data_IF_483204750022
#
_entry.id   IF_483204750022
#
_cell.length_a   1.000
_cell.length_b   1.000
_cell.length_c   1.000
_cell.angle_alpha   90.00
_cell.angle_beta   90.00
_cell.angle_gamma   90.00
#
_symmetry.space_group_name_H-M   'P 1'
#
loop_
_entity.id
_entity.type
_entity.pdbx_description
1 polymer ?
#
# COMPACT_ATOMS: atom_id res chain seq x y z
N UNK A 1 0.00 15.20 19.63
CA UNK A 1 0.56 14.64 19.43
C UNK A 1 -0.02 12.75 18.80
N UNK A 2 0.47 12.50 17.84
CA UNK A 2 0.23 11.06 17.27
C UNK A 2 0.14 10.27 17.18
N UNK A 3 0.41 9.84 18.42
CA UNK A 3 -0.13 8.47 19.26
C UNK A 3 0.74 7.35 18.27
N UNK A 4 1.93 7.50 18.00
CA UNK A 4 2.05 6.23 16.41
C UNK A 4 2.41 5.45 17.45
N UNK A 5 2.58 4.39 17.07
CA UNK A 5 3.22 2.89 17.50
C UNK A 5 3.78 2.14 16.50
N UNK A 6 4.37 1.87 16.49
CA UNK A 6 5.23 0.88 15.39
C UNK A 6 6.33 -0.07 15.56
N UNK A 7 6.02 -1.28 15.33
CA UNK A 7 6.94 -2.04 15.74
C UNK A 7 7.34 -3.30 13.97
N UNK A 8 8.71 -3.07 13.64
CA UNK A 8 8.71 -4.55 12.65
C UNK A 8 9.71 -5.27 12.90
N UNK A 9 9.87 -6.68 12.32
CA UNK A 9 10.66 -7.58 12.61
C UNK A 9 11.08 -7.82 10.79
N UNK A 10 12.06 -8.54 10.53
CA UNK A 10 13.42 -9.27 9.51
C UNK A 10 13.98 -9.68 9.84
N UNK A 11 13.50 -11.61 9.18
CA UNK A 11 14.21 -12.92 9.58
C UNK A 11 14.50 -13.33 8.47
N UNK A 12 15.86 -13.72 8.02
CA UNK A 12 15.97 -14.57 6.99
C UNK A 12 17.46 -15.26 7.28
N UNK A 13 17.70 -16.19 6.95
CA UNK A 13 18.61 -17.79 6.82
C UNK A 13 18.27 -18.68 6.14
N UNK A 14 19.22 -19.47 5.84
CA UNK A 14 19.42 -20.30 5.27
C UNK A 14 18.76 -21.71 6.25
N UNK A 15 18.15 -22.41 4.96
CA UNK A 15 16.88 -23.62 5.89
C UNK A 15 17.85 -24.87 5.42
N UNK A 16 19.27 -25.11 4.73
CA UNK A 16 20.12 -26.00 4.42
C UNK A 16 22.00 -25.48 5.15
N UNK A 17 22.39 -26.41 5.31
CA UNK A 17 24.26 -26.20 5.43
C UNK A 17 24.53 -25.73 3.49
N UNK A 18 23.85 -26.39 3.01
CA UNK A 18 24.79 -25.83 1.53
C UNK A 18 23.87 -24.95 0.46
N UNK A 19 23.26 -23.69 1.54
CA UNK A 19 22.19 -22.89 1.30
C UNK A 19 21.61 -22.84 -0.31
N UNK A 20 21.09 -24.06 -0.81
CA UNK A 20 20.13 -24.16 -1.66
C UNK A 20 18.49 -23.29 -1.24
N UNK A 21 18.24 -23.41 -0.37
CA UNK A 21 17.04 -23.02 0.42
C UNK A 21 17.23 -22.07 1.06
N UNK A 22 16.90 -20.89 0.97
CA UNK A 22 16.33 -20.03 1.79
C UNK A 22 15.68 -19.18 2.44
N UNK A 23 14.93 -18.58 3.77
CA UNK A 23 13.91 -18.13 3.68
C UNK A 23 13.91 -16.96 4.08
N UNK A 24 13.11 -15.87 4.27
CA UNK A 24 12.54 -14.49 4.66
C UNK A 24 11.26 -14.21 4.90
N UNK A 25 11.39 -14.02 6.05
CA UNK A 25 10.20 -13.14 6.78
C UNK A 25 10.12 -11.35 7.17
N UNK A 26 9.52 -10.80 7.13
CA UNK A 26 9.48 -9.20 7.28
C UNK A 26 7.86 -9.43 7.70
N UNK A 27 7.59 -8.62 8.43
CA UNK A 27 6.46 -8.31 9.35
C UNK A 27 6.25 -6.62 9.90
N UNK A 28 5.11 -5.81 9.60
CA UNK A 28 4.94 -4.82 10.59
C UNK A 28 3.62 -4.70 11.25
N UNK A 29 3.68 -3.81 11.89
CA UNK A 29 2.34 -3.77 12.64
C UNK A 29 2.64 -1.78 12.94
N UNK A 30 1.88 -1.04 12.84
CA UNK A 30 1.62 0.35 13.03
C UNK A 30 0.17 0.79 13.38
N UNK A 31 0.02 1.74 14.42
CA UNK A 31 -1.02 2.20 14.30
C UNK A 31 -0.62 3.69 14.87
N UNK A 32 -1.41 5.04 14.20
CA UNK A 32 -1.16 6.56 14.83
C UNK A 32 -2.20 7.32 14.45
N UNK A 33 -2.69 7.74 15.26
CA UNK A 33 -3.62 9.03 15.35
C UNK A 33 -3.64 10.12 13.84
N UNK A 34 -4.82 10.19 13.27
CA UNK A 34 -4.72 11.45 12.00
C UNK A 34 -4.81 12.98 12.98
N UNK A 35 -3.94 14.21 12.13
CA UNK A 35 -4.06 15.45 12.73
C UNK A 35 -5.43 15.66 12.70
N UNK A 36 -6.05 15.05 12.13
CA UNK A 36 -8.00 15.15 11.89
C UNK A 36 -8.68 14.44 13.13
N UNK A 37 -9.41 14.94 13.88
CA UNK A 37 -10.35 14.38 14.67
C UNK A 37 -10.66 13.22 14.12
N UNK A 38 -10.88 12.04 14.98
CA UNK A 38 -11.82 11.05 14.57
C UNK A 38 -10.92 9.91 13.39
N UNK A 39 -10.03 10.56 13.12
CA UNK A 39 -9.10 9.72 11.91
C UNK A 39 -8.06 9.35 12.54
N UNK A 40 -7.93 7.39 12.52
CA UNK A 40 -6.50 6.36 12.65
C UNK A 40 -6.06 6.11 11.22
N UNK A 41 -4.37 6.19 11.47
CA UNK A 41 -4.39 5.14 10.27
C UNK A 41 -3.55 3.85 10.90
N UNK A 42 -4.04 2.49 10.57
CA UNK A 42 -3.22 1.06 11.41
C UNK A 42 -2.81 0.06 10.35
N UNK A 43 -1.85 -0.21 10.22
CA UNK A 43 -1.68 -1.17 9.31
C UNK A 43 -0.89 -2.37 9.99
N UNK A 44 -1.49 -3.68 9.23
CA UNK A 44 -0.75 -4.83 10.09
C UNK A 44 -0.41 -5.55 8.33
N UNK A 45 1.34 -5.69 8.00
CA UNK A 45 1.30 -6.45 7.17
C UNK A 45 2.28 -7.63 7.38
N UNK A 46 2.39 -9.06 7.01
CA UNK A 46 3.54 -10.14 7.00
C UNK A 46 3.45 -10.62 5.52
N UNK A 47 4.90 -10.65 5.15
CA UNK A 47 5.60 -10.78 3.54
C UNK A 47 6.39 -12.39 3.88
N UNK A 48 6.59 -13.52 3.87
CA UNK A 48 6.85 -14.78 3.60
C UNK A 48 7.24 -14.61 2.20
N UNK A 49 8.99 -14.58 2.11
CA UNK A 49 8.98 -15.16 1.03
C UNK A 49 10.00 -16.74 0.87
N UNK A 50 10.53 -17.63 0.44
CA UNK A 50 11.32 -18.94 -0.25
C UNK A 50 12.16 -18.83 -1.52
N UNK A 51 13.61 -18.84 -1.37
CA UNK A 51 14.22 -19.05 -2.33
C UNK A 51 15.06 -20.12 -2.32
N UNK A 52 14.70 -20.95 -4.04
CA UNK A 52 15.43 -22.07 -4.29
C UNK A 52 16.61 -21.77 -5.02
N UNK A 53 18.08 -22.22 -4.63
CA UNK A 53 18.93 -22.04 -5.82
C UNK A 53 19.97 -23.11 -5.62
N UNK A 54 19.44 -24.34 -6.62
CA UNK A 54 20.11 -25.70 -6.25
C UNK A 54 21.43 -25.51 -7.36
N UNK A 55 22.28 -24.66 -7.79
CA UNK A 55 23.19 -24.39 -9.09
C UNK A 55 23.07 -22.38 -9.09
N UNK A 56 24.30 -22.26 -9.65
CA UNK A 56 24.68 -20.89 -10.56
C UNK A 56 23.85 -20.26 -11.29
N UNK A 57 22.78 -21.03 -11.71
CA UNK A 57 22.13 -20.79 -13.05
C UNK A 57 20.78 -20.81 -12.52
N UNK A 58 20.19 -21.38 -11.82
CA UNK A 58 18.69 -21.83 -11.29
C UNK A 58 18.61 -20.52 -10.20
N UNK A 59 17.48 -19.72 -10.26
CA UNK A 59 16.37 -18.87 -9.14
C UNK A 59 15.39 -19.03 -9.29
N UNK A 60 15.18 -19.45 -8.19
CA UNK A 60 13.50 -19.69 -8.33
C UNK A 60 12.77 -19.03 -6.52
N UNK A 61 12.05 -17.87 -6.94
CA UNK A 61 11.68 -17.21 -5.21
C UNK A 61 10.28 -16.98 -5.31
N UNK A 62 9.83 -17.84 -4.28
CA UNK A 62 8.34 -17.66 -4.11
C UNK A 62 8.48 -16.13 -3.42
N UNK A 63 7.07 -15.62 -3.70
CA UNK A 63 6.83 -14.28 -2.87
C UNK A 63 5.75 -14.55 -2.10
N UNK A 64 5.13 -13.96 -0.77
CA UNK A 64 4.31 -13.48 -0.77
C UNK A 64 3.67 -12.08 -0.05
N UNK A 65 2.96 -11.24 0.33
CA UNK A 65 2.30 -10.03 0.81
C UNK A 65 1.09 -10.49 1.48
N UNK A 66 0.43 -10.63 2.84
CA UNK A 66 -0.76 -10.17 3.63
C UNK A 66 -0.84 -8.63 4.18
N UNK A 67 -1.41 -8.15 3.74
CA UNK A 67 -1.69 -6.76 4.36
C UNK A 67 -3.06 -6.48 4.77
N UNK A 68 -3.27 -6.02 5.82
CA UNK A 68 -4.67 -5.39 6.37
C UNK A 68 -4.50 -4.21 6.93
N UNK A 69 -5.31 -2.95 6.19
CA UNK A 69 -5.25 -2.02 6.83
C UNK A 69 -6.87 -1.40 7.41
N UNK A 70 -6.97 -2.45 8.48
CA UNK A 70 -8.45 -1.73 8.91
C UNK A 70 -8.97 -0.27 9.06
N UNK A 71 -7.60 0.72 9.60
CA UNK A 71 -7.93 1.73 9.44
C UNK A 71 -6.95 2.90 8.55
N UNK A 72 -7.32 3.51 7.10
CA UNK A 72 -7.02 3.96 6.27
C UNK A 72 -6.40 5.19 5.97
N UNK A 73 -6.74 6.11 7.53
CA UNK A 73 -6.46 7.23 7.54
C UNK A 73 -7.60 8.11 7.44
N UNK A 74 -7.55 9.33 6.99
CA UNK A 74 -8.16 10.66 7.10
C UNK A 74 -7.92 10.86 5.43
N UNK A 75 -9.40 10.67 4.85
CA UNK A 75 -9.41 11.40 3.30
C UNK A 75 -10.70 12.22 2.87
N UNK A 76 -10.69 13.39 3.67
CA UNK A 76 -11.75 14.55 3.96
C UNK A 76 -10.98 16.00 3.21
N UNK A 77 -11.98 16.28 2.22
CA UNK A 77 -11.95 17.53 1.70
C UNK A 77 -12.67 18.92 2.64
N UNK A 78 -11.45 19.83 2.65
CA UNK A 78 -11.81 21.38 3.64
C UNK A 78 -12.11 22.16 2.68
N UNK A 79 -12.89 23.02 2.95
CA UNK A 79 -12.75 24.46 2.12
C UNK A 79 -12.02 25.35 2.44
N UNK A 80 -11.72 25.88 1.01
CA UNK A 80 -10.35 27.45 1.44
C UNK A 80 -11.24 27.80 2.55
N UNK A 81 -12.34 28.26 2.95
CA UNK A 81 -12.81 29.38 3.68
C UNK A 81 -12.55 28.39 4.97
N UNK A 82 -11.91 29.17 5.61
CA UNK A 82 -11.54 28.78 6.93
C UNK A 82 -9.98 28.27 7.17
N UNK A 83 -9.65 27.75 6.12
CA UNK A 83 -8.17 27.46 6.04
C UNK A 83 -7.66 28.14 5.43
N UNK A 84 -7.37 28.44 4.51
CA UNK A 84 -6.60 29.35 3.88
C UNK A 84 -6.88 30.22 3.59
N UNK A 85 -8.16 31.20 3.98
CA UNK A 85 -8.89 32.64 4.35
C UNK A 85 -9.74 32.47 5.33
N UNK A 86 -9.58 33.09 6.17
CA UNK A 86 -10.75 33.32 6.99
C UNK A 86 -12.39 33.08 6.50
N UNK A 87 -13.30 32.47 6.96
CA UNK A 87 -14.53 32.69 7.36
C UNK A 87 -14.98 34.18 8.13
N UNK A 88 -16.02 35.05 7.91
CA UNK A 88 -16.52 35.65 8.26
C UNK A 88 -17.98 35.82 8.55
N UNK A 89 -18.16 35.45 10.36
CA UNK A 89 -19.83 35.68 10.60
C UNK A 89 -20.66 36.92 10.54
N UNK A 90 -21.94 37.06 10.86
CA UNK A 90 -22.61 37.96 10.50
C UNK A 90 -22.34 39.03 10.98
N UNK A 91 -21.30 39.41 11.78
CA UNK A 91 -20.93 40.36 12.74
C UNK A 91 -19.87 40.86 11.88
N UNK A 92 -19.13 40.30 10.99
CA UNK A 92 -17.35 40.73 10.18
C UNK A 92 -16.80 39.57 11.26
N UNK A 93 -16.76 39.49 11.72
CA UNK A 93 -15.94 38.93 12.86
C UNK A 93 -14.75 37.37 12.10
N UNK A 94 -13.92 37.68 11.36
CA UNK A 94 -13.10 36.88 11.55
C UNK A 94 -12.94 35.28 12.11
N UNK A 95 -12.77 34.00 11.70
CA UNK A 95 -12.93 32.73 12.01
C UNK A 95 -11.89 31.87 11.24
N UNK A 96 -11.24 30.77 11.71
CA UNK A 96 -10.40 30.13 10.91
C UNK A 96 -11.52 28.80 11.69
N UNK A 97 -11.07 27.34 10.84
CA UNK A 97 -11.52 26.22 11.45
C UNK A 97 -10.17 25.71 12.51
N UNK A 98 -10.40 24.80 13.43
CA UNK A 98 -9.24 24.44 13.89
C UNK A 98 -8.28 23.37 13.34
N UNK A 99 -6.71 23.12 13.65
CA UNK A 99 -6.03 22.19 12.70
C UNK A 99 -6.44 21.01 12.69
N UNK A 100 -6.92 20.36 14.15
CA UNK A 100 -7.81 19.11 13.45
C UNK A 100 -8.79 18.89 13.19
N UNK A 101 -9.61 19.77 12.64
CA UNK A 101 -11.09 19.99 12.16
C UNK A 101 -11.51 18.27 11.65
N UNK A 102 -12.59 18.08 11.75
CA UNK A 102 -12.63 17.02 10.59
C UNK A 102 -14.02 17.17 10.24
N UNK A 103 -14.67 16.95 9.04
CA UNK A 103 -15.86 17.02 8.41
C UNK A 103 -17.03 16.13 8.72
N UNK A 104 -16.05 15.02 8.86
CA UNK A 104 -16.49 13.62 8.29
C UNK A 104 -17.37 13.09 9.95
N UNK A 105 -18.01 11.95 9.55
CA UNK A 105 -18.45 11.30 11.06
C UNK A 105 -17.65 10.40 11.97
N UNK A 106 -17.46 9.82 13.27
CA UNK A 106 -16.96 9.03 14.05
C UNK A 106 -17.21 7.70 13.26
N UNK A 107 -17.86 7.54 12.29
CA UNK A 107 -18.51 5.97 11.72
C UNK A 107 -17.72 6.31 10.25
N UNK A 108 -17.23 6.95 9.59
CA UNK A 108 -16.13 7.39 8.47
C UNK A 108 -15.60 5.91 8.51
N UNK A 109 -15.23 5.19 7.43
CA UNK A 109 -14.07 3.99 7.52
C UNK A 109 -13.74 3.67 6.32
N UNK A 110 -12.74 3.36 5.90
CA UNK A 110 -11.39 3.20 4.64
C UNK A 110 -11.11 2.40 5.49
N UNK A 111 -11.05 0.70 4.98
CA UNK A 111 -10.20 -0.31 5.34
C UNK A 111 -9.79 -0.55 4.07
N UNK A 112 -9.03 -1.76 4.13
CA UNK A 112 -7.79 -2.48 2.68
C UNK A 112 -7.44 -3.10 3.45
N UNK A 113 -8.32 -4.96 2.91
CA UNK A 113 -7.56 -5.89 2.80
C UNK A 113 -6.52 -6.35 1.06
N UNK A 114 -5.54 -6.96 1.41
CA UNK A 114 -4.38 -7.61 0.29
C UNK A 114 -4.17 -8.40 0.21
N UNK A 115 -3.66 -9.78 -0.47
CA UNK A 115 -2.87 -10.42 -0.19
C UNK A 115 -2.71 -10.74 -1.64
N UNK A 116 -1.44 -10.93 -1.75
CA UNK A 116 -0.44 -11.37 -3.04
C UNK A 116 0.33 -12.47 -2.90
N UNK A 117 0.38 -13.40 -3.50
CA UNK A 117 1.01 -14.43 -3.95
C UNK A 117 1.85 -14.63 -5.20
N UNK A 118 3.18 -15.03 -5.71
CA UNK A 118 3.51 -14.64 -6.86
C UNK A 118 5.41 -15.67 -6.77
N UNK A 119 5.61 -15.91 -7.95
CA UNK A 119 6.94 -15.44 -7.74
C UNK A 119 7.95 -15.26 -9.11
N UNK A 120 9.28 -15.07 -8.64
CA UNK A 120 10.45 -15.09 -9.69
C UNK A 120 11.18 -15.89 -9.85
N UNK A 121 11.19 -16.39 -10.97
CA UNK A 121 12.05 -17.62 -11.84
C UNK A 121 13.22 -16.99 -12.56
N UNK A 122 14.29 -17.62 -12.82
CA UNK A 122 15.91 -17.25 -13.44
C UNK A 122 16.39 -18.28 -13.51
N UNK A 123 16.38 -18.86 -15.20
CA UNK A 123 17.10 -19.97 -15.43
C UNK A 123 17.96 -19.89 -16.50
N UNK A 124 19.82 -20.11 -16.45
CA UNK A 124 20.52 -19.96 -17.59
C UNK A 124 20.61 -21.44 -17.91
N UNK A 125 20.36 -21.60 -19.55
CA UNK A 125 20.77 -22.93 -19.70
C UNK A 125 21.94 -22.62 -20.20
N UNK A 126 22.77 -22.13 -21.04
CA UNK A 126 24.07 -22.13 -21.08
C UNK A 126 24.26 -20.46 -21.35
N UNK A 127 25.64 -20.54 -22.00
CA UNK A 127 26.07 -18.92 -21.97
C UNK A 127 25.71 -18.05 -23.15
N UNK A 128 24.29 -18.54 -23.83
CA UNK A 128 23.65 -17.94 -24.64
C UNK A 128 22.03 -17.44 -24.54
N UNK A 129 21.71 -18.13 -23.48
CA UNK A 129 20.22 -17.95 -23.27
C UNK A 129 19.76 -18.37 -21.74
N UNK A 130 19.29 -17.25 -21.41
CA UNK A 130 18.52 -17.33 -20.42
C UNK A 130 16.98 -17.03 -20.36
N UNK A 131 16.45 -17.81 -19.19
CA UNK A 131 14.69 -17.37 -19.19
C UNK A 131 14.37 -16.72 -17.68
N UNK A 132 13.64 -15.45 -18.27
CA UNK A 132 13.11 -15.47 -16.70
C UNK A 132 11.72 -15.03 -16.91
N UNK A 133 10.54 -15.56 -15.73
CA UNK A 133 9.52 -15.24 -15.58
C UNK A 133 9.40 -15.08 -14.36
N UNK A 134 7.93 -14.03 -14.28
CA UNK A 134 7.65 -13.44 -13.03
C UNK A 134 5.97 -13.48 -13.01
N UNK A 135 5.24 -14.35 -12.22
CA UNK A 135 3.85 -13.95 -11.80
C UNK A 135 3.62 -13.51 -10.38
N UNK A 136 2.51 -13.16 -10.39
CA UNK A 136 1.66 -12.28 -9.14
C UNK A 136 0.19 -12.67 -9.85
N UNK A 137 0.05 -12.84 -8.21
CA UNK A 137 -1.64 -13.06 -8.25
C UNK A 137 -1.93 -12.11 -7.21
N UNK A 138 -2.77 -11.25 -7.39
CA UNK A 138 -3.17 -10.17 -6.35
C UNK A 138 -4.74 -10.51 -5.95
N UNK A 139 -5.12 -10.57 -4.99
CA UNK A 139 -6.27 -9.93 -4.24
C UNK A 139 -6.57 -9.34 -3.29
N UNK A 140 -7.20 -7.79 -3.60
CA UNK A 140 -7.59 -6.64 -2.79
C UNK A 140 -8.89 -6.07 -2.62
N UNK A 141 -9.52 -5.94 -1.42
CA UNK A 141 -10.85 -5.59 -1.06
C UNK A 141 -10.73 -4.37 -0.15
N UNK A 142 -10.75 -3.14 -0.88
CA UNK A 142 -11.16 -2.19 -0.62
C UNK A 142 -12.54 -1.79 0.30
N UNK A 143 -13.14 -1.24 1.82
CA UNK A 143 -14.20 -0.65 1.94
C UNK A 143 -13.82 1.26 1.74
N UNK A 144 -14.83 1.71 1.74
CA UNK A 144 -14.71 3.04 1.51
C UNK A 144 -15.94 3.38 1.97
N UNK A 145 -16.43 3.70 2.98
CA UNK A 145 -17.66 4.96 4.02
C UNK A 145 -17.42 5.73 4.17
N UNK A 146 -17.61 7.33 4.09
CA UNK A 146 -17.28 8.66 4.29
C UNK A 146 -18.68 9.49 4.08
N UNK A 147 -18.56 10.33 4.85
CA UNK A 147 -19.42 11.51 4.82
C UNK A 147 -18.29 12.95 4.92
N UNK A 148 -18.23 13.68 3.83
CA UNK A 148 -16.86 14.51 3.83
C UNK A 148 -17.48 15.85 3.10
N UNK A 149 -16.65 16.96 3.10
CA UNK A 149 -16.98 18.10 2.65
C UNK A 149 -17.44 18.28 1.06
N UNK A 150 -18.76 18.91 0.73
CA UNK A 150 -18.99 19.09 -0.36
C UNK A 150 -19.61 20.76 -0.72
N UNK A 151 -18.40 21.93 -0.40
CA UNK A 151 -18.37 23.20 -0.62
C UNK A 151 -18.91 23.70 0.16
N UNK A 152 -18.51 25.19 0.29
CA UNK A 152 -18.70 25.58 1.83
C UNK A 152 -19.75 26.64 0.93
N UNK A 153 -20.77 27.17 1.91
CA UNK A 153 -22.44 27.53 1.49
C UNK A 153 -22.52 28.99 2.28
N UNK A 154 -22.13 29.48 3.82
CA UNK A 154 -21.88 30.28 4.17
C UNK A 154 -21.29 30.71 4.90
N UNK A 155 -20.83 31.84 6.36
CA UNK A 155 -20.36 31.39 7.45
C UNK A 155 -20.75 30.75 8.63
N UNK A 156 -20.05 29.55 8.36
CA UNK A 156 -20.18 28.64 9.63
C UNK A 156 -20.62 27.43 9.15
N UNK A 157 -21.24 27.19 7.72
CA UNK A 157 -21.77 25.89 7.19
C UNK A 157 -21.08 25.79 5.83
N UNK A 158 -21.30 24.33 5.72
CA UNK A 158 -20.68 23.31 4.44
C UNK A 158 -21.77 22.25 4.41
N UNK A 159 -21.69 22.29 3.14
CA UNK A 159 -22.18 21.20 2.24
C UNK A 159 -21.47 19.74 2.34
N UNK A 160 -22.19 18.52 2.86
CA UNK A 160 -21.40 17.45 2.96
C UNK A 160 -21.98 16.69 2.46
N UNK A 161 -21.14 15.64 1.74
CA UNK A 161 -22.08 14.27 0.63
C UNK A 161 -21.46 12.92 0.88
N UNK A 162 -22.17 12.14 1.05
CA UNK A 162 -22.00 10.15 1.59
C UNK A 162 -21.66 9.97 0.63
N UNK A 163 -20.44 8.99 0.81
CA UNK A 163 -20.21 8.27 -0.51
C UNK A 163 -19.99 6.75 0.47
N UNK A 164 -20.44 5.15 -0.35
CA UNK A 164 -19.91 4.40 -0.20
C UNK A 164 -19.31 3.21 -0.94
N UNK A 165 -18.34 2.48 -1.16
CA UNK A 165 -17.63 1.94 -2.20
C UNK A 165 -17.38 0.56 -1.34
N UNK A 166 -17.59 -0.44 -1.66
CA UNK A 166 -17.49 -2.11 -1.44
C UNK A 166 -16.18 -2.23 -2.63
N UNK A 167 -15.53 -2.45 -3.03
CA UNK A 167 -14.46 -2.81 -3.67
C UNK A 167 -13.56 -3.76 -4.34
N UNK A 168 -13.99 -4.78 -4.78
CA UNK A 168 -12.63 -6.02 -4.74
C UNK A 168 -12.28 -6.00 -6.37
N UNK A 169 -11.29 -6.13 -6.18
CA UNK A 169 -10.23 -6.55 -7.61
C UNK A 169 -9.12 -7.70 -7.41
N UNK A 170 -9.45 -8.91 -7.92
CA UNK A 170 -8.48 -9.75 -8.60
C UNK A 170 -7.46 -9.48 -9.75
N UNK A 171 -6.09 -9.54 -9.60
CA UNK A 171 -5.52 -9.59 -10.92
C UNK A 171 -4.19 -10.80 -11.05
N UNK A 172 -4.03 -10.90 -12.17
CA UNK A 172 -3.16 -12.18 -12.20
C UNK A 172 -2.29 -11.30 -13.35
N UNK A 173 -0.80 -11.36 -13.55
CA UNK A 173 0.18 -10.33 -14.35
C UNK A 173 1.03 -12.09 -14.49
N UNK A 174 1.57 -12.15 -15.56
CA UNK A 174 3.08 -12.65 -15.65
C UNK A 174 3.74 -12.39 -17.05
N UNK A 175 4.79 -12.03 -16.39
CA UNK A 175 6.05 -11.35 -17.54
C UNK A 175 6.93 -12.55 -17.77
N UNK A 176 7.28 -12.79 -19.18
CA UNK A 176 8.25 -13.99 -19.26
C UNK A 176 9.07 -13.21 -20.27
N UNK A 177 10.25 -13.56 -20.11
CA UNK A 177 11.64 -12.82 -20.85
C UNK A 177 12.37 -14.00 -21.55
N UNK A 178 13.03 -13.81 -22.35
CA UNK A 178 13.87 -14.55 -23.01
C UNK A 178 15.15 -13.68 -23.74
N UNK A 179 16.28 -14.00 -22.77
CA UNK A 179 17.28 -13.37 -23.44
C UNK A 179 18.58 -14.15 -23.76
N UNK A 180 18.93 -13.34 -25.07
CA UNK A 180 20.28 -14.28 -25.65
C UNK A 180 21.05 -13.53 -25.90
N UNK A 181 22.22 -13.46 -25.78
CA UNK A 181 23.52 -13.10 -26.08
C UNK A 181 24.34 -13.72 -27.21
N UNK A 182 25.11 -13.48 -28.59
CA UNK A 182 25.29 -13.83 -29.56
C UNK A 182 26.44 -12.77 -30.05
N UNK A 183 27.44 -13.61 -30.08
CA UNK A 183 28.94 -12.79 -30.72
C UNK A 183 28.38 -12.75 -31.69
N UNK A 184 28.20 -11.45 -32.37
CA UNK A 184 28.18 -11.17 -34.08
C UNK A 184 29.46 -11.14 -34.70
N UNK A 185 29.96 -11.80 -35.43
CA UNK A 185 31.74 -11.97 -35.83
C UNK A 185 31.77 -10.60 -36.60
N UNK A 186 32.74 -10.09 -36.52
CA UNK A 186 33.33 -8.75 -36.98
C UNK A 186 32.74 -8.26 -38.40
N UNK A 187 32.22 -7.05 -38.51
CA UNK A 187 31.88 -6.84 -39.49
C UNK A 187 32.82 -6.19 -40.35
N UNK A 188 33.45 -6.67 -41.12
CA UNK A 188 34.86 -5.82 -42.35
C UNK A 188 34.12 -5.06 -43.15
#
# INVERSE_FOLDING_TARGET
>A
TDNLWQTGFDFSDAIDDAGVWSYRLTGLGRSQDAQQQMAKSTRYAVAPSFSWRPDDKTDFTFLSNFQNDPDAGYYGWLPREGTVVPYYDANGKAHKLPTDFNEGEADNKISRRQKMVGYSFSHQFDDTFTVRQNLRYADVHTLYRSVYGNGYVAPGYMNRAYVRSDEHLNTFTVDTQLQSDFATGAVS
#
